data_IF_087574527980
#
_entry.id   IF_087574527980
#
_cell.length_a   1.000
_cell.length_b   1.000
_cell.length_c   1.000
_cell.angle_alpha   90.00
_cell.angle_beta   90.00
_cell.angle_gamma   90.00
#
_symmetry.space_group_name_H-M   'P 1'
#
loop_
_entity.id
_entity.type
_entity.pdbx_description
1 polymer ?
#
# COMPACT_ATOMS: atom_id res chain seq x y z
N UNK A 1 20.56 -14.95 50.07
CA UNK A 1 20.72 -13.83 48.85
C UNK A 1 19.48 -13.78 48.11
N UNK A 2 18.57 -13.12 48.21
CA UNK A 2 17.17 -13.24 47.16
C UNK A 2 16.02 -12.36 47.70
N UNK A 3 16.51 -10.75 47.84
CA UNK A 3 16.03 -9.69 48.26
C UNK A 3 16.76 -8.90 47.47
N UNK A 4 16.09 -8.02 46.25
CA UNK A 4 15.77 -6.40 45.83
C UNK A 4 15.28 -6.76 44.48
N UNK A 5 14.38 -7.09 44.36
CA UNK A 5 13.34 -6.84 42.74
C UNK A 5 12.00 -6.75 43.05
N UNK A 6 11.50 -5.98 44.46
CA UNK A 6 9.98 -6.31 44.57
C UNK A 6 9.70 -4.20 44.82
N UNK A 7 10.81 -3.10 44.08
CA UNK A 7 9.91 -2.06 43.74
C UNK A 7 9.92 -1.49 42.51
N UNK A 8 9.35 -2.47 41.55
CA UNK A 8 8.99 -1.77 40.40
C UNK A 8 7.63 -1.22 40.69
N UNK A 9 8.03 0.32 41.12
CA UNK A 9 6.37 1.53 41.11
C UNK A 9 6.06 0.70 39.42
N UNK A 10 4.66 0.46 39.46
CA UNK A 10 4.20 0.34 38.23
C UNK A 10 3.17 1.92 38.28
N UNK A 11 4.17 2.50 37.07
CA UNK A 11 4.08 3.45 36.41
C UNK A 11 1.72 3.58 36.77
N UNK A 12 1.80 4.62 36.43
CA UNK A 12 0.20 4.64 36.34
C UNK A 12 -0.31 4.23 34.91
N UNK A 13 -1.48 3.70 34.79
CA UNK A 13 -2.10 2.56 33.57
C UNK A 13 -2.57 3.57 32.44
N UNK A 14 -2.27 4.83 33.04
CA UNK A 14 -3.10 5.43 31.89
C UNK A 14 -2.10 5.89 30.17
N UNK A 15 -0.98 6.06 30.31
CA UNK A 15 -0.42 5.99 29.76
C UNK A 15 -0.29 4.48 28.21
N UNK A 16 -0.21 4.12 28.76
CA UNK A 16 -0.43 2.51 28.02
C UNK A 16 -1.86 2.29 27.47
N UNK A 17 -3.06 2.58 28.06
CA UNK A 17 -4.20 2.80 27.60
C UNK A 17 -4.33 3.95 26.86
N UNK A 18 -3.73 5.36 26.88
CA UNK A 18 -4.01 5.81 25.96
C UNK A 18 -2.97 5.76 24.36
N UNK A 19 -2.14 5.15 24.69
CA UNK A 19 -1.70 4.65 23.46
C UNK A 19 -1.45 3.63 23.10
N UNK A 20 -2.70 2.59 23.20
CA UNK A 20 -3.09 1.33 22.94
C UNK A 20 -4.62 2.16 22.22
N UNK A 21 -5.11 3.49 22.59
CA UNK A 21 -6.30 3.62 22.12
C UNK A 21 -5.75 4.29 20.68
N UNK A 22 -5.25 5.11 20.71
CA UNK A 22 -4.13 5.78 19.31
C UNK A 22 -4.16 4.75 18.67
N UNK A 23 -3.29 3.77 18.96
CA UNK A 23 -3.51 2.75 18.16
C UNK A 23 -4.67 2.13 17.43
N UNK A 24 -5.52 1.56 18.59
CA UNK A 24 -6.74 1.35 17.86
C UNK A 24 -7.85 1.87 16.87
N UNK A 25 -7.50 3.13 17.15
CA UNK A 25 -8.39 4.21 16.43
C UNK A 25 -7.38 4.36 15.04
N UNK A 26 -6.29 4.85 15.43
CA UNK A 26 -5.42 4.70 13.77
C UNK A 26 -6.14 3.60 13.12
N UNK A 27 -5.54 2.18 13.78
CA UNK A 27 -5.89 1.05 13.17
C UNK A 27 -7.57 0.79 12.29
N UNK A 28 -8.46 1.20 12.96
CA UNK A 28 -9.95 1.24 12.85
C UNK A 28 -10.36 2.69 11.86
N UNK A 29 -9.68 3.71 11.66
CA UNK A 29 -10.00 5.24 10.68
C UNK A 29 -10.01 4.68 9.46
N UNK A 30 -8.36 3.95 9.27
CA UNK A 30 -7.72 3.94 7.82
C UNK A 30 -8.91 3.03 6.91
N UNK A 31 -9.13 2.25 6.82
CA UNK A 31 -10.12 1.27 6.38
C UNK A 31 -11.57 2.06 5.74
N UNK A 32 -11.95 2.98 6.69
CA UNK A 32 -13.14 3.82 6.34
C UNK A 32 -12.46 4.93 5.16
N UNK A 33 -11.71 5.53 5.42
CA UNK A 33 -11.15 6.17 4.71
C UNK A 33 -10.68 5.60 3.26
N UNK A 34 -9.75 4.50 3.34
CA UNK A 34 -8.94 3.75 2.41
C UNK A 34 -10.31 3.36 1.56
N UNK A 35 -11.46 2.73 2.05
CA UNK A 35 -12.75 2.51 1.00
C UNK A 35 -13.27 3.45 0.69
N UNK A 36 -13.40 4.27 0.98
CA UNK A 36 -14.31 5.69 0.98
C UNK A 36 -13.25 6.37 -0.64
N UNK A 37 -11.82 6.35 -0.33
CA UNK A 37 -10.96 6.64 -1.63
C UNK A 37 -10.65 5.51 -2.44
N UNK A 38 -10.86 4.00 -2.58
CA UNK A 38 -11.06 3.75 -3.44
C UNK A 38 -12.50 3.49 -4.40
N UNK A 39 -13.83 3.79 -3.16
CA UNK A 39 -14.94 4.46 -4.33
C UNK A 39 -15.05 5.08 -5.14
N UNK A 40 -14.12 6.48 -4.63
CA UNK A 40 -13.92 7.60 -5.45
C UNK A 40 -13.08 7.67 -6.55
N UNK A 41 -12.37 6.35 -6.42
CA UNK A 41 -11.26 5.99 -7.53
C UNK A 41 -12.04 5.29 -8.41
N UNK A 42 -12.56 4.65 -7.82
CA UNK A 42 -13.79 3.45 -9.16
C UNK A 42 -14.91 4.40 -10.13
N UNK A 43 -15.06 5.52 -9.50
CA UNK A 43 -15.93 6.49 -9.97
C UNK A 43 -15.43 7.19 -11.04
N UNK A 44 -14.11 7.80 -10.86
CA UNK A 44 -13.25 8.60 -11.65
C UNK A 44 -12.76 7.78 -12.76
N UNK A 45 -12.26 6.38 -12.67
CA UNK A 45 -11.76 5.35 -13.71
C UNK A 45 -12.98 4.81 -14.44
N UNK A 46 -14.50 5.27 -14.20
CA UNK A 46 -15.67 4.45 -14.96
C UNK A 46 -15.22 4.78 -16.58
N UNK A 47 -15.43 3.97 -17.20
CA UNK A 47 -15.13 4.00 -18.51
C UNK A 47 -16.11 5.22 -19.31
N UNK A 48 -17.53 5.58 -18.55
CA UNK A 48 -18.38 6.53 -18.77
C UNK A 48 -17.38 8.03 -18.52
N UNK A 49 -17.03 8.22 -17.37
CA UNK A 49 -16.10 9.14 -16.80
C UNK A 49 -14.76 9.44 -17.99
N UNK A 50 -14.39 8.47 -18.25
CA UNK A 50 -13.21 8.94 -19.15
C UNK A 50 -13.51 9.14 -20.34
N UNK A 51 -14.34 8.25 -21.08
CA UNK A 51 -15.56 8.97 -22.29
C UNK A 51 -15.61 10.05 -21.95
N UNK A 52 -16.27 10.77 -21.14
CA UNK A 52 -16.67 11.79 -21.24
C UNK A 52 -15.67 13.16 -20.82
N UNK A 53 -14.58 12.67 -20.54
CA UNK A 53 -13.74 13.88 -20.13
C UNK A 53 -12.66 13.72 -21.14
N UNK A 54 -12.62 12.59 -22.33
CA UNK A 54 -12.01 12.39 -23.24
C UNK A 54 -12.72 12.95 -24.69
N UNK A 55 -13.88 13.08 -24.28
CA UNK A 55 -14.51 13.84 -25.27
C UNK A 55 -14.55 14.92 -25.22
N UNK A 56 -14.15 15.55 -27.14
CA UNK A 56 -14.43 16.93 -27.37
C UNK A 56 -15.42 17.05 -27.46
N UNK A 57 -16.42 17.80 -27.47
CA UNK A 57 -17.44 18.94 -28.17
C UNK A 57 -17.33 19.10 -29.22
N UNK A 58 -17.92 18.54 -30.38
CA UNK A 58 -18.32 19.30 -31.76
C UNK A 58 -17.99 17.58 -32.80
N UNK A 59 -18.52 18.39 -33.91
CA UNK A 59 -18.24 17.29 -35.11
C UNK A 59 -17.05 16.64 -35.65
N UNK A 60 -17.27 15.65 -36.13
CA UNK A 60 -15.49 14.81 -36.37
C UNK A 60 -14.62 16.05 -37.69
N UNK A 61 -13.69 16.36 -36.74
CA UNK A 61 -12.67 17.43 -37.72
C UNK A 61 -12.60 16.54 -39.58
N UNK A 62 -12.74 17.46 -40.18
CA UNK A 62 -12.35 16.97 -41.63
C UNK A 62 -10.90 17.17 -41.91
N UNK A 63 -10.41 18.51 -41.52
CA UNK A 63 -8.97 18.96 -41.69
C UNK A 63 -8.07 18.28 -41.22
N UNK A 64 -6.93 18.76 -41.53
CA UNK A 64 -5.66 17.58 -40.98
C UNK A 64 -5.09 18.25 -39.71
N UNK A 65 -4.99 19.88 -40.22
CA UNK A 65 -4.43 20.29 -38.83
C UNK A 65 -5.30 20.21 -37.83
N UNK A 66 -6.52 19.70 -38.12
CA UNK A 66 -7.18 20.34 -36.61
C UNK A 66 -7.52 18.68 -35.83
N UNK A 67 -7.02 17.77 -36.37
CA UNK A 67 -7.04 16.73 -36.38
C UNK A 67 -5.82 16.19 -35.30
N UNK A 68 -4.31 17.19 -35.58
CA UNK A 68 -3.31 16.99 -34.75
C UNK A 68 -4.03 18.27 -33.61
N UNK A 69 -4.22 19.13 -33.50
CA UNK A 69 -4.72 19.66 -32.81
C UNK A 69 -5.67 19.27 -31.59
N UNK A 70 -6.58 18.00 -31.95
CA UNK A 70 -7.58 17.81 -31.08
C UNK A 70 -6.58 16.34 -30.36
N UNK A 71 -5.83 15.68 -31.51
CA UNK A 71 -4.70 14.89 -31.26
C UNK A 71 -4.01 15.14 -29.72
N UNK A 72 -3.38 16.26 -29.89
CA UNK A 72 -2.47 17.06 -29.04
C UNK A 72 -3.61 17.48 -27.51
N UNK A 73 -4.38 18.07 -27.36
CA UNK A 73 -5.63 17.81 -26.43
C UNK A 73 -5.77 16.65 -25.73
N UNK A 74 -6.23 16.34 -27.02
CA UNK A 74 -6.12 14.12 -25.90
C UNK A 74 -5.20 14.29 -25.12
N UNK A 75 -4.05 14.19 -25.75
CA UNK A 75 -2.82 13.41 -25.26
C UNK A 75 -2.60 13.95 -23.87
N UNK A 76 -2.88 16.05 -23.54
CA UNK A 76 -2.98 16.38 -22.58
C UNK A 76 -3.90 16.49 -21.30
N UNK A 77 -5.20 16.19 -21.76
CA UNK A 77 -6.42 15.46 -21.10
C UNK A 77 -5.91 14.10 -20.56
N UNK A 78 -5.26 13.42 -21.38
CA UNK A 78 -5.02 12.11 -20.93
C UNK A 78 -3.84 12.06 -19.69
N UNK A 79 -3.01 13.41 -19.61
CA UNK A 79 -1.54 13.17 -18.83
C UNK A 79 -2.55 14.02 -17.68
N UNK A 80 -3.35 14.65 -18.04
CA UNK A 80 -4.30 15.34 -16.74
C UNK A 80 -4.58 14.20 -15.73
N UNK A 81 -4.99 13.49 -16.74
CA UNK A 81 -6.07 12.31 -15.74
C UNK A 81 -5.28 11.59 -15.26
N UNK A 82 -4.35 11.24 -16.03
CA UNK A 82 -3.25 10.12 -15.25
C UNK A 82 -2.64 11.09 -14.40
N UNK A 83 -2.57 12.05 -14.14
CA UNK A 83 -1.69 12.98 -12.59
C UNK A 83 -2.70 12.62 -11.93
N UNK A 84 -3.88 13.05 -11.97
CA UNK A 84 -4.89 13.32 -10.88
C UNK A 84 -4.87 11.50 -10.31
N UNK A 85 -4.93 10.56 -11.37
CA UNK A 85 -4.95 9.13 -10.47
C UNK A 85 -3.75 8.63 -10.05
N UNK A 86 -2.84 9.09 -10.27
CA UNK A 86 -1.18 8.67 -9.46
C UNK A 86 -1.76 9.38 -8.03
N UNK A 87 -1.99 10.66 -8.02
CA UNK A 87 -2.31 10.99 -6.87
C UNK A 87 -3.51 10.67 -5.93
N UNK A 88 -4.76 10.58 -6.49
CA UNK A 88 -5.21 9.24 -5.44
C UNK A 88 -4.67 8.37 -5.02
N UNK A 89 -3.98 7.86 -5.73
CA UNK A 89 -3.39 6.42 -5.91
C UNK A 89 -2.27 6.59 -4.47
N UNK A 90 -1.00 7.66 -4.19
CA UNK A 90 -0.35 8.19 -3.86
C UNK A 90 -1.02 8.37 -2.37
N UNK A 91 -2.37 9.34 -2.29
CA UNK A 91 -2.95 9.41 -0.90
C UNK A 91 -3.43 8.23 -0.39
N UNK A 92 -4.21 7.04 -0.82
CA UNK A 92 -4.26 5.81 -0.43
C UNK A 92 -3.41 5.44 -0.24
N UNK A 93 -2.25 5.54 -0.42
CA UNK A 93 -0.80 4.27 -0.63
C UNK A 93 -0.27 4.86 1.13
N UNK A 94 -0.26 6.65 1.23
CA UNK A 94 0.08 6.97 2.18
C UNK A 94 -0.63 6.71 3.37
N UNK A 95 -1.91 6.50 3.12
CA UNK A 95 -2.96 6.54 4.21
C UNK A 95 -3.22 5.18 4.55
N UNK A 96 -3.38 3.93 3.81
CA UNK A 96 -3.48 3.34 3.58
C UNK A 96 -2.42 2.02 4.05
N UNK A 97 -1.02 2.61 3.58
CA UNK A 97 -0.12 1.79 4.22
C UNK A 97 0.87 2.47 5.10
N UNK A 98 1.52 3.83 4.61
CA UNK A 98 2.68 4.86 5.16
C UNK A 98 1.34 4.73 6.96
N UNK A 99 0.91 5.13 6.84
CA UNK A 99 0.28 5.25 8.41
C UNK A 99 0.49 4.05 9.62
N UNK A 100 -0.25 3.25 8.88
CA UNK A 100 -0.39 1.99 9.59
C UNK A 100 1.45 1.39 10.13
N UNK A 101 2.16 1.53 9.00
CA UNK A 101 3.07 1.43 9.08
C UNK A 101 4.72 2.30 10.21
N UNK A 102 4.19 3.35 10.21
CA UNK A 102 3.89 5.03 11.12
C UNK A 102 3.75 4.46 12.52
N UNK A 103 2.66 4.04 12.66
CA UNK A 103 2.39 3.64 13.87
C UNK A 103 3.05 1.81 14.53
N UNK A 104 2.99 1.08 13.40
CA UNK A 104 4.20 0.12 14.02
C UNK A 104 5.77 0.34 14.08
N UNK A 105 6.28 1.20 13.29
CA UNK A 105 7.30 2.17 13.81
C UNK A 105 7.62 2.67 14.90
N UNK A 106 6.81 3.58 15.77
CA UNK A 106 6.54 3.85 16.73
C UNK A 106 6.13 3.27 18.27
N UNK A 107 5.66 2.20 17.95
CA UNK A 107 5.49 0.69 18.96
C UNK A 107 6.30 0.01 18.71
N UNK A 108 7.63 0.15 17.90
CA UNK A 108 8.95 -0.60 17.94
C UNK A 108 9.94 -0.08 18.79
N UNK A 109 9.67 1.31 18.14
CA UNK A 109 10.62 2.17 18.92
C UNK A 109 10.55 2.68 19.95
N UNK A 110 9.50 3.13 20.52
CA UNK A 110 8.46 3.17 21.78
C UNK A 110 8.10 2.21 22.59
N UNK A 111 8.76 1.20 22.34
CA UNK A 111 8.40 -0.34 23.13
C UNK A 111 8.44 -0.13 24.64
N UNK A 112 9.20 0.09 25.47
CA UNK A 112 9.06 0.54 26.66
C UNK A 112 7.90 1.23 27.24
N UNK A 113 7.01 2.48 26.21
CA UNK A 113 5.60 2.86 26.62
C UNK A 113 4.43 2.04 26.25
N UNK A 114 4.77 0.88 25.36
CA UNK A 114 3.63 0.17 25.86
C UNK A 114 3.76 -1.40 26.16
N UNK A 115 5.22 -1.95 26.71
CA UNK A 115 5.52 -3.10 27.18
C UNK A 115 6.33 -2.74 28.20
N UNK A 116 6.18 -3.09 29.24
CA UNK A 116 6.80 -3.17 30.49
C UNK A 116 7.98 -4.14 30.62
N UNK A 117 8.89 -3.06 30.61
CA UNK A 117 10.50 -4.02 30.51
C UNK A 117 10.80 -5.45 29.74
N UNK A 118 9.37 -5.90 28.63
CA UNK A 118 9.98 -6.86 27.73
C UNK A 118 10.31 -6.36 26.33
N UNK A 119 11.67 -6.87 25.68
CA UNK A 119 11.38 -6.37 24.55
C UNK A 119 10.68 -7.29 22.86
N UNK A 120 10.51 -5.79 22.21
CA UNK A 120 9.74 -6.64 21.37
C UNK A 120 10.24 -7.28 20.46
N UNK A 121 11.26 -6.81 20.13
CA UNK A 121 12.56 -7.88 19.12
C UNK A 121 13.51 -8.54 19.71
N UNK A 122 13.57 -9.93 18.98
CA UNK A 122 14.57 -10.59 19.25
C UNK A 122 15.37 -11.02 17.74
N UNK A 123 17.21 -11.51 18.06
CA UNK A 123 17.23 -12.06 16.99
C UNK A 123 16.71 -13.66 16.64
N UNK A 124 16.61 -13.13 15.14
CA UNK A 124 16.10 -14.61 14.50
C UNK A 124 16.92 -16.11 14.44
N UNK A 125 17.63 -15.97 14.58
CA UNK A 125 18.55 -17.09 14.95
C UNK A 125 18.67 -17.74 16.63
N UNK A 126 18.72 -17.04 17.21
CA UNK A 126 19.09 -17.87 19.00
C UNK A 126 17.92 -17.00 19.47
N UNK A 127 16.74 -16.20 19.42
CA UNK A 127 15.77 -15.81 20.14
C UNK A 127 16.49 -14.32 20.97
N UNK A 128 17.75 -14.58 21.13
CA UNK A 128 17.97 -13.27 22.54
C UNK A 128 17.10 -11.88 22.29
N UNK A 129 17.24 -11.20 23.00
CA UNK A 129 16.55 -10.43 23.13
C UNK A 129 17.42 -9.09 22.50
N UNK A 130 16.75 -8.64 21.63
CA UNK A 130 17.37 -7.23 21.03
C UNK A 130 16.87 -5.88 21.65
N UNK A 131 17.31 -4.90 22.47
CA UNK A 131 16.45 -3.91 23.22
C UNK A 131 17.14 -2.77 22.81
N UNK A 132 17.79 -2.31 21.57
CA UNK A 132 18.24 -1.48 20.92
C UNK A 132 18.93 -1.68 18.95
N UNK A 133 18.02 -2.04 18.73
CA UNK A 133 18.15 -2.49 17.40
C UNK A 133 18.82 -1.41 16.30
N UNK A 134 19.93 -1.21 15.67
CA UNK A 134 20.46 -0.15 15.04
C UNK A 134 19.26 0.23 13.68
N UNK A 135 19.51 1.08 13.14
CA UNK A 135 18.57 1.74 11.89
C UNK A 135 18.85 0.72 10.73
N UNK A 136 19.45 -0.03 10.51
CA UNK A 136 19.61 -0.78 9.52
C UNK A 136 18.43 -2.16 10.17
N UNK A 137 19.22 -2.96 11.05
CA UNK A 137 18.17 -3.86 11.67
C UNK A 137 16.54 -3.42 11.60
N UNK A 138 16.19 -2.14 11.61
CA UNK A 138 15.02 -1.88 12.31
C UNK A 138 14.34 -1.40 10.31
N UNK A 139 15.01 -0.78 9.85
CA UNK A 139 15.13 -0.84 8.42
C UNK A 139 14.15 -2.64 7.67
N UNK A 140 15.05 -2.92 8.03
CA UNK A 140 15.07 -4.33 7.31
C UNK A 140 14.16 -5.42 7.40
N UNK A 141 13.70 -5.21 9.02
CA UNK A 141 12.81 -5.46 9.84
C UNK A 141 11.43 -5.03 8.82
N UNK A 142 11.41 -3.84 9.11
CA UNK A 142 10.19 -2.85 8.46
C UNK A 142 9.23 -3.65 6.79
N UNK A 143 10.99 -3.92 6.01
CA UNK A 143 10.76 -4.06 4.95
C UNK A 143 10.24 -5.60 4.68
N UNK A 144 10.78 -6.62 5.94
CA UNK A 144 10.37 -7.75 6.07
C UNK A 144 8.84 -7.94 6.51
N UNK A 145 8.76 -7.14 6.94
CA UNK A 145 7.18 -7.14 7.42
C UNK A 145 6.18 -6.60 6.23
N UNK A 146 6.17 -5.49 5.59
CA UNK A 146 6.00 -5.07 4.51
C UNK A 146 5.95 -6.11 3.34
N UNK A 147 7.15 -6.69 3.12
CA UNK A 147 7.25 -7.36 1.76
C UNK A 147 6.15 -9.09 2.16
N UNK A 148 5.99 -9.41 3.81
CA UNK A 148 5.40 -10.86 3.96
C UNK A 148 4.17 -10.59 4.11
N UNK A 149 3.66 -9.11 4.36
CA UNK A 149 2.42 -8.65 4.34
C UNK A 149 1.84 -8.67 2.85
N UNK A 150 2.21 -8.15 2.22
CA UNK A 150 2.17 -8.02 0.32
C UNK A 150 2.31 -9.12 -0.39
N UNK A 151 3.26 -9.74 -0.18
CA UNK A 151 3.55 -10.96 -1.40
C UNK A 151 4.34 -12.48 -0.44
N UNK A 152 3.29 -12.36 0.49
CA UNK A 152 3.82 -13.77 1.18
C UNK A 152 4.21 -14.99 0.50
N UNK A 153 3.33 -15.30 -0.24
CA UNK A 153 3.68 -16.73 -1.14
C UNK A 153 4.87 -15.86 -2.18
N UNK A 154 4.90 -15.35 -2.92
CA UNK A 154 5.71 -14.84 -3.90
C UNK A 154 7.49 -14.69 -3.22
N UNK A 155 7.36 -14.18 -1.93
CA UNK A 155 9.16 -13.98 -1.31
C UNK A 155 9.64 -15.66 -1.31
N UNK A 156 8.55 -16.55 -0.59
CA UNK A 156 8.73 -17.68 0.08
C UNK A 156 8.99 -18.38 -1.30
N UNK A 157 8.12 -18.71 -2.26
CA UNK A 157 8.95 -19.37 -3.06
C UNK A 157 9.67 -19.05 -3.68
N UNK A 158 10.12 -17.70 -4.13
CA UNK A 158 11.65 -17.05 -5.04
C UNK A 158 12.86 -17.41 -4.08
N UNK A 159 12.49 -17.94 -2.75
CA UNK A 159 13.50 -17.32 -1.49
C UNK A 159 14.27 -16.55 -1.71
N UNK A 160 13.50 -15.15 -1.78
CA UNK A 160 14.18 -14.08 -1.89
C UNK A 160 14.11 -13.54 -0.65
N UNK A 161 15.57 -13.65 0.05
CA UNK A 161 16.18 -13.12 1.24
C UNK A 161 17.00 -11.83 0.95
N UNK A 162 15.90 -11.20 1.48
CA UNK A 162 16.37 -9.56 1.47
C UNK A 162 18.29 -9.33 2.11
N UNK A 163 18.15 -9.70 3.17
CA UNK A 163 19.17 -9.21 3.55
C UNK A 163 20.59 -9.87 2.69
N UNK A 164 20.13 -11.09 2.31
CA UNK A 164 21.23 -11.69 0.97
C UNK A 164 21.02 -10.87 0.12
N UNK A 165 20.53 -10.53 -0.34
CA UNK A 165 20.01 -9.56 -2.08
C UNK A 165 21.15 -8.39 -1.97
N UNK A 166 20.47 -7.72 -0.15
CA UNK A 166 21.61 -6.29 -0.21
C UNK A 166 22.74 -6.41 0.58
N UNK A 167 23.26 -7.94 0.30
CA UNK A 167 24.72 -7.73 1.00
C UNK A 167 25.24 -7.14 2.41
N UNK A 168 23.96 -7.56 2.89
CA UNK A 168 23.82 -7.12 4.77
C UNK A 168 24.83 -8.18 5.43
N UNK A 169 25.42 -7.93 5.79
CA UNK A 169 25.80 -9.55 7.72
C UNK A 169 25.18 -8.88 8.36
N UNK A 170 23.49 -8.27 8.53
CA UNK A 170 22.44 -7.39 9.68
C UNK A 170 22.47 -8.99 10.21
N UNK A 171 22.56 -8.70 11.66
CA UNK A 171 21.77 -9.87 12.67
C UNK A 171 20.05 -9.36 12.12
N UNK A 172 19.73 -10.67 12.10
CA UNK A 172 17.94 -10.27 11.16
C UNK A 172 17.53 -10.56 12.36
N UNK A 173 16.49 -9.44 12.76
CA UNK A 173 15.82 -8.93 14.29
C UNK A 173 14.43 -9.69 13.48
N UNK A 174 13.80 -10.43 14.46
CA UNK A 174 11.70 -10.98 14.70
C UNK A 174 11.20 -10.35 15.47
N UNK A 175 10.16 -10.40 15.65
CA UNK A 175 9.13 -9.98 16.75
C UNK A 175 8.94 -10.96 17.40
N UNK A 176 9.44 -10.85 18.56
CA UNK A 176 9.37 -11.54 20.12
C UNK A 176 7.63 -12.51 19.53
N UNK A 177 7.48 -13.64 20.03
CA UNK A 177 6.22 -14.27 20.36
C UNK A 177 5.88 -14.27 21.30
N UNK A 178 6.39 -14.13 22.67
CA UNK A 178 6.30 -14.28 23.79
C UNK A 178 5.39 -12.64 24.21
N UNK A 179 5.28 -11.54 23.35
CA UNK A 179 4.86 -10.03 23.45
C UNK A 179 3.41 -10.30 22.62
N UNK A 180 2.76 -10.98 22.66
CA UNK A 180 1.46 -11.41 21.67
C UNK A 180 0.95 -10.30 21.18
N UNK A 181 0.15 -9.19 21.71
CA UNK A 181 0.06 -7.59 21.49
C UNK A 181 1.06 -6.97 20.46
N UNK A 182 2.25 -7.42 20.67
CA UNK A 182 3.06 -6.61 19.76
C UNK A 182 2.84 -7.31 18.40
N UNK A 183 2.71 -8.80 18.49
CA UNK A 183 3.04 -10.16 17.15
C UNK A 183 1.70 -9.34 16.71
N UNK A 184 0.38 -9.40 17.56
CA UNK A 184 -0.91 -9.35 16.81
C UNK A 184 -1.07 -7.83 16.03
N UNK A 185 -0.32 -6.50 16.65
CA UNK A 185 -0.19 -5.79 16.16
C UNK A 185 1.02 -5.47 14.39
N UNK A 186 1.57 -6.48 14.04
CA UNK A 186 2.21 -6.97 13.39
C UNK A 186 1.60 -7.82 12.59
N UNK A 187 0.84 -8.67 12.67
CA UNK A 187 -0.26 -9.67 11.95
C UNK A 187 -1.40 -8.50 11.53
N UNK A 188 -1.94 -7.27 11.96
CA UNK A 188 -3.05 -6.58 11.46
C UNK A 188 -2.28 -5.65 10.69
N UNK A 189 -1.21 -5.18 10.48
CA UNK A 189 -0.73 -4.48 9.79
C UNK A 189 0.03 -5.23 8.56
N UNK A 190 0.35 -6.55 8.43
CA UNK A 190 0.17 -7.52 7.16
C UNK A 190 -1.03 -7.59 6.72
N UNK A 191 -1.94 -8.04 7.50
CA UNK A 191 -3.40 -8.64 6.57
C UNK A 191 -3.78 -6.70 5.95
N UNK A 192 -3.90 -5.19 6.66
CA UNK A 192 -4.02 -4.02 6.09
C UNK A 192 -3.29 -3.88 4.84
N UNK A 193 -1.69 -4.32 4.53
CA UNK A 193 -0.83 -4.41 3.73
C UNK A 193 -1.14 -5.20 2.38
N UNK A 194 -1.92 -6.67 2.93
CA UNK A 194 -2.12 -8.05 2.03
C UNK A 194 -3.16 -7.34 1.16
N UNK A 195 -4.23 -7.07 2.12
CA UNK A 195 -5.23 -6.32 1.36
C UNK A 195 -5.47 -5.42 0.40
N UNK A 196 -4.51 -4.09 1.03
CA UNK A 196 -4.19 -2.94 -0.01
C UNK A 196 -3.62 -3.30 -1.29
N UNK A 197 -2.63 -4.09 -1.19
CA UNK A 197 -1.60 -4.80 -1.86
C UNK A 197 -2.96 -5.29 -3.33
N UNK A 198 -3.54 -6.18 -2.92
CA UNK A 198 -4.59 -6.82 -3.65
C UNK A 198 -5.73 -6.06 -4.16
N UNK A 199 -6.01 -5.04 -3.40
CA UNK A 199 -7.14 -4.32 -3.91
C UNK A 199 -6.56 -3.27 -5.14
N UNK A 200 -5.28 -2.65 -5.16
CA UNK A 200 -4.56 -2.52 -6.01
C UNK A 200 -3.94 -3.27 -7.07
N UNK A 201 -3.61 -4.38 -6.88
CA UNK A 201 -3.49 -4.98 -8.01
C UNK A 201 -5.17 -5.39 -8.96
N UNK A 202 -6.05 -5.45 -8.59
CA UNK A 202 -6.95 -6.10 -8.79
C UNK A 202 -7.16 -4.51 -9.51
N UNK A 203 -7.53 -3.47 -8.97
CA UNK A 203 -7.38 -2.18 -10.24
C UNK A 203 -6.33 -1.81 -10.89
N UNK A 204 -5.03 -2.36 -11.04
CA UNK A 204 -4.59 -2.70 -12.06
C UNK A 204 -4.70 -3.10 -13.07
N UNK A 205 -5.12 -4.43 -12.47
CA UNK A 205 -5.90 -5.44 -13.97
C UNK A 205 -6.86 -4.82 -14.31
N UNK A 206 -7.68 -4.53 -13.25
CA UNK A 206 -9.24 -3.49 -14.19
C UNK A 206 -8.71 -2.78 -15.14
N UNK A 207 -8.22 -1.70 -15.12
CA UNK A 207 -7.56 -0.59 -15.76
C UNK A 207 -7.25 -1.27 -17.08
N UNK A 208 -5.92 -2.34 -17.40
CA UNK A 208 -5.55 -2.81 -18.08
C UNK A 208 -6.79 -3.16 -19.27
N UNK A 209 -7.31 -3.96 -18.49
CA UNK A 209 -8.83 -4.85 -18.81
C UNK A 209 -9.43 -4.03 -20.10
N UNK A 210 -9.82 -2.56 -19.11
CA UNK A 210 -10.81 -1.96 -19.28
C UNK A 210 -9.74 -0.89 -21.08
N UNK A 211 -8.69 -0.91 -20.78
CA UNK A 211 -7.89 -0.15 -21.69
C UNK A 211 -7.55 -0.98 -22.97
N UNK A 212 -7.66 -2.35 -22.96
CA UNK A 212 -7.61 -3.40 -23.72
C UNK A 212 -8.68 -3.99 -24.91
N UNK A 213 -10.27 -3.72 -23.57
CA UNK A 213 -11.58 -3.96 -24.35
C UNK A 213 -12.04 -2.48 -25.13
N UNK A 214 -11.50 -1.46 -24.46
CA UNK A 214 -12.06 -0.05 -25.40
C UNK A 214 -11.13 0.14 -26.61
N UNK A 215 -9.81 -0.12 -26.50
CA UNK A 215 -8.97 -0.50 -28.03
C UNK A 215 -9.30 -1.46 -28.79
N UNK A 216 -10.11 -2.79 -28.74
CA UNK A 216 -10.80 -3.80 -29.06
C UNK A 216 -12.15 -2.94 -29.77
N UNK A 217 -12.83 -2.53 -29.04
CA UNK A 217 -14.11 -2.21 -29.78
C UNK A 217 -13.70 -1.07 -30.82
N UNK A 218 -12.58 -0.02 -30.99
CA UNK A 218 -12.43 1.30 -31.88
C UNK A 218 -11.75 0.84 -32.91
N UNK A 219 -10.67 -0.41 -32.63
CA UNK A 219 -10.27 -1.06 -34.18
C UNK A 219 -11.83 -2.09 -34.53
N UNK A 220 -12.64 -2.65 -34.14
CA UNK A 220 -13.63 -3.12 -34.77
C UNK A 220 -14.49 -2.12 -35.36
N UNK A 221 -14.91 -1.22 -34.94
CA UNK A 221 -15.74 -0.18 -35.47
C UNK A 221 -14.75 0.37 -36.89
N UNK A 222 -13.69 0.89 -36.24
CA UNK A 222 -13.00 1.43 -37.11
C UNK A 222 -12.87 0.44 -38.79
N UNK A 223 -13.40 -0.99 -38.69
CA UNK A 223 -13.11 -2.13 -39.38
C UNK A 223 -13.91 -1.98 -40.18
N UNK A 224 -14.68 -1.88 -39.44
CA UNK A 224 -16.73 -2.20 -39.88
C UNK A 224 -16.81 -0.68 -40.55
N UNK A 225 -16.64 0.44 -40.33
CA UNK A 225 -16.46 1.57 -41.41
C UNK A 225 -15.96 1.81 -42.75
N UNK A 226 -14.69 0.98 -42.66
CA UNK A 226 -13.98 0.75 -43.95
C UNK A 226 -14.96 0.09 -44.64
N UNK A 227 -15.36 -1.47 -44.10
CA UNK A 227 -16.07 -2.34 -45.04
C UNK A 227 -17.28 -1.80 -45.57
N UNK A 228 -18.17 -0.93 -44.75
CA UNK A 228 -19.15 -0.56 -45.49
C UNK A 228 -19.04 0.76 -46.55
N UNK A 229 -17.28 1.38 -46.67
CA UNK A 229 -17.32 2.51 -47.72
C UNK A 229 -16.78 1.57 -49.13
N UNK A 230 -16.24 0.24 -48.53
CA UNK A 230 -15.99 -0.48 -49.62
C UNK A 230 -17.08 -1.23 -50.37
N UNK A 231 -18.31 -0.82 -49.67
CA UNK A 231 -19.22 -1.93 -50.45
C UNK A 231 -20.27 -0.89 -50.87
N UNK A 232 -20.31 0.13 -50.87
CA UNK A 232 -21.12 2.08 -51.06
C UNK A 232 -20.67 2.85 -51.82
#
# INVERSE_FOLDING_TARGET
MFETLTNVTIGEPWPLVAAWTVVMGTVLFPPFYVFSAFRQLHKKTSADHIRDEIRIPGPAPTRKETIEIQRVKKREGLKRHTKQMLREVLKITVLGIGLPLAMLVLITTKSHWFFLGLPVLVDAGDGTPVARPDGVQLFLFFVDQFLKGSLNDLVEVFNINIASFLGVKAVMITNNPAIVSFSLSVFIFRMIVGVYAFALLLYALRTLWLRNYVGLKVSMSARLGQLQRALF
#
